data_IF_245172065578
#
_entry.id   IF_245172065578
#
_cell.length_a   1.000
_cell.length_b   1.000
_cell.length_c   1.000
_cell.angle_alpha   90.00
_cell.angle_beta   90.00
_cell.angle_gamma   90.00
#
_symmetry.space_group_name_H-M   'P 1'
#
loop_
_entity.id
_entity.type
_entity.pdbx_description
1 polymer ?
#
# COMPACT_ATOMS: atom_id res chain seq x y z
N UNK A 1 8.71 -14.20 -12.28
CA UNK A 1 8.93 -13.00 -11.96
C UNK A 1 10.05 -13.00 -13.57
N UNK A 2 9.51 -11.84 -13.92
CA UNK A 2 10.88 -11.23 -15.11
C UNK A 2 11.95 -10.01 -14.60
N UNK A 3 12.74 -10.47 -14.11
CA UNK A 3 13.58 -9.39 -13.42
C UNK A 3 15.01 -9.59 -14.22
N UNK A 4 15.69 -8.57 -15.08
CA UNK A 4 16.96 -8.18 -15.28
C UNK A 4 18.04 -8.63 -14.62
N UNK A 5 19.24 -9.15 -14.94
CA UNK A 5 20.35 -9.17 -13.96
C UNK A 5 20.54 -8.12 -12.61
N UNK A 6 20.47 -7.04 -13.10
CA UNK A 6 21.34 -5.82 -12.32
C UNK A 6 19.69 -5.77 -11.00
N UNK A 7 18.72 -6.13 -11.03
CA UNK A 7 17.86 -6.35 -10.40
C UNK A 7 18.16 -7.62 -9.41
N UNK A 8 18.18 -8.81 -9.81
CA UNK A 8 18.93 -9.83 -9.23
C UNK A 8 19.56 -10.02 -8.57
N UNK A 9 20.45 -9.30 -8.75
CA UNK A 9 21.89 -8.87 -8.08
C UNK A 9 21.63 -7.91 -6.79
N UNK A 10 20.64 -6.97 -7.05
CA UNK A 10 20.06 -6.30 -5.82
C UNK A 10 19.35 -7.14 -5.16
N UNK A 11 18.83 -7.83 -5.40
CA UNK A 11 17.90 -8.28 -4.66
C UNK A 11 18.79 -10.00 -4.22
N UNK A 12 20.32 -10.29 -4.37
CA UNK A 12 20.92 -11.54 -3.66
C UNK A 12 21.71 -10.25 -2.87
N UNK A 13 21.97 -9.08 -2.81
CA UNK A 13 23.08 -8.56 -1.94
C UNK A 13 21.87 -8.31 -0.27
N UNK A 14 20.78 -8.38 -0.99
CA UNK A 14 19.46 -8.04 0.45
C UNK A 14 19.34 -9.86 1.03
N UNK A 15 18.94 -10.89 0.16
CA UNK A 15 18.55 -11.63 0.39
C UNK A 15 19.76 -13.21 0.50
N UNK A 16 20.53 -13.02 -0.56
CA UNK A 16 21.76 -14.20 -0.56
C UNK A 16 20.96 -15.44 -0.99
N UNK A 17 21.13 -16.27 -0.13
CA UNK A 17 21.03 -18.05 -0.96
C UNK A 17 19.59 -17.61 -0.40
N UNK A 18 18.72 -16.88 0.32
CA UNK A 18 17.11 -16.80 0.27
C UNK A 18 16.16 -16.14 -0.20
N UNK A 19 16.92 -15.65 -1.47
CA UNK A 19 16.31 -15.20 -2.78
C UNK A 19 15.28 -15.78 -3.79
N UNK A 20 15.12 -17.12 -3.49
CA UNK A 20 14.32 -18.17 -3.81
C UNK A 20 12.72 -18.02 -2.83
N UNK A 21 13.46 -18.06 -1.42
CA UNK A 21 11.89 -18.26 -0.58
C UNK A 21 11.41 -16.91 -0.86
N UNK A 22 12.08 -15.58 -0.68
CA UNK A 22 11.55 -14.48 -1.01
C UNK A 22 10.72 -14.34 -2.53
N UNK A 23 11.42 -14.63 -3.66
CA UNK A 23 10.28 -14.75 -4.75
C UNK A 23 9.29 -15.68 -4.20
N UNK A 24 8.93 -16.69 -4.03
CA UNK A 24 7.87 -17.71 -3.80
C UNK A 24 7.34 -16.85 -2.94
N UNK A 25 7.57 -16.07 -1.79
CA UNK A 25 6.67 -15.19 -0.66
C UNK A 25 5.95 -14.15 -1.37
N UNK A 26 6.26 -13.43 -2.35
CA UNK A 26 5.35 -12.51 -3.10
C UNK A 26 4.23 -12.77 -3.87
N UNK A 27 4.42 -13.83 -4.45
CA UNK A 27 3.30 -14.79 -4.78
C UNK A 27 2.48 -15.22 -4.28
N UNK A 28 2.71 -14.89 -2.74
CA UNK A 28 0.93 -15.38 -1.98
C UNK A 28 0.79 -14.09 -1.56
N UNK A 29 -0.30 -13.86 -1.16
CA UNK A 29 -1.06 -12.95 -0.55
C UNK A 29 -0.31 -13.04 0.85
N UNK A 30 -0.64 -11.55 2.20
CA UNK A 30 -0.04 -11.76 3.09
C UNK A 30 -1.12 -12.50 3.98
N UNK A 31 -0.52 -13.39 5.12
CA UNK A 31 -1.51 -14.16 5.26
C UNK A 31 -2.84 -13.83 6.76
N UNK A 32 -2.23 -12.44 6.90
CA UNK A 32 -3.71 -11.40 7.38
C UNK A 32 -3.75 -10.28 6.94
N UNK A 33 -5.07 -10.05 6.42
CA UNK A 33 -5.70 -8.63 6.32
C UNK A 33 -5.85 -7.75 7.38
N UNK A 34 -4.98 -6.64 7.38
CA UNK A 34 -5.37 -5.61 8.22
C UNK A 34 -6.28 -4.39 8.29
N UNK A 35 -7.12 -4.00 9.11
CA UNK A 35 -7.43 -2.81 8.80
C UNK A 35 -7.31 -2.14 10.62
N UNK A 36 -7.23 -0.81 10.50
CA UNK A 36 -6.43 0.26 11.35
C UNK A 36 -8.39 1.04 11.38
N UNK A 37 -8.52 0.99 13.18
CA UNK A 37 -9.63 1.27 13.67
C UNK A 37 -9.45 3.11 14.03
N UNK A 38 -10.75 3.84 13.32
CA UNK A 38 -10.52 5.10 13.72
C UNK A 38 -10.86 5.08 15.03
N UNK A 39 -10.22 6.04 16.17
CA UNK A 39 -10.25 5.33 17.25
C UNK A 39 -11.02 6.63 17.76
N UNK A 40 -10.78 7.85 16.88
CA UNK A 40 -11.31 9.18 17.03
C UNK A 40 -12.64 9.00 16.90
N UNK A 41 -13.33 8.31 15.96
CA UNK A 41 -14.85 8.33 16.21
C UNK A 41 -15.16 6.92 16.67
N UNK A 42 -14.89 5.66 17.60
CA UNK A 42 -15.59 4.06 17.85
C UNK A 42 -14.15 3.79 18.68
N UNK A 43 -14.38 2.87 19.28
CA UNK A 43 -13.64 1.62 20.11
C UNK A 43 -13.32 0.24 19.30
N UNK A 44 -12.51 -0.22 19.77
CA UNK A 44 -12.19 -1.72 19.06
C UNK A 44 -12.81 -2.43 19.20
N UNK A 45 -13.50 -2.52 20.30
CA UNK A 45 -14.26 -3.53 21.00
C UNK A 45 -15.82 -3.18 20.30
N UNK A 46 -16.38 -2.00 19.80
CA UNK A 46 -17.81 -1.75 19.08
C UNK A 46 -17.47 -2.11 17.42
N UNK A 47 -15.89 -2.18 17.34
CA UNK A 47 -15.75 -2.61 15.44
C UNK A 47 -15.86 -4.47 15.74
N UNK A 48 -15.28 -4.59 16.60
CA UNK A 48 -14.91 -6.38 17.06
C UNK A 48 -16.82 -6.78 16.94
N UNK A 49 -17.22 -6.23 17.88
CA UNK A 49 -18.36 -6.76 17.85
C UNK A 49 -19.30 -6.67 16.62
N UNK A 50 -18.76 -5.97 15.63
CA UNK A 50 -19.84 -6.32 14.49
C UNK A 50 -18.88 -6.99 12.96
N UNK A 51 -17.75 -6.88 13.66
CA UNK A 51 -16.90 -7.90 12.48
C UNK A 51 -16.06 -8.99 13.75
N UNK A 52 -16.98 -10.18 13.83
CA UNK A 52 -16.42 -11.21 14.73
C UNK A 52 -15.57 -12.08 14.08
N UNK A 53 -15.20 -11.61 12.40
CA UNK A 53 -14.40 -12.36 12.31
C UNK A 53 -12.43 -11.74 12.36
N UNK A 54 -12.62 -10.83 12.89
CA UNK A 54 -11.26 -10.02 13.06
C UNK A 54 -11.13 -10.43 14.22
N UNK A 55 -9.57 -9.99 14.65
CA UNK A 55 -8.83 -10.61 15.91
C UNK A 55 -7.98 -8.65 16.12
N UNK A 56 -7.89 -8.35 17.41
CA UNK A 56 -6.70 -7.48 17.86
C UNK A 56 -5.45 -7.95 17.14
N UNK A 57 -4.62 -6.75 16.84
CA UNK A 57 -3.24 -7.28 16.63
C UNK A 57 -2.34 -6.90 18.12
N UNK A 58 -1.33 -7.73 17.92
CA UNK A 58 -0.21 -7.55 19.34
C UNK A 58 0.50 -6.59 19.37
N UNK A 59 0.73 -5.97 18.74
CA UNK A 59 1.68 -4.41 17.69
C UNK A 59 0.92 -2.98 18.42
N UNK A 60 -0.01 -3.06 17.97
CA UNK A 60 -0.86 -1.53 17.72
C UNK A 60 -2.40 -2.11 18.26
N UNK A 61 -2.41 -1.16 18.86
CA UNK A 61 -3.93 -1.56 19.75
C UNK A 61 -5.05 -0.27 19.03
N UNK A 62 -4.92 0.33 17.95
CA UNK A 62 -5.74 0.67 16.74
C UNK A 62 -5.71 -0.18 15.40
N UNK A 63 -5.59 -1.41 15.68
CA UNK A 63 -5.11 -2.06 14.76
C UNK A 63 -5.88 -3.85 15.33
N UNK A 64 -6.69 -4.51 13.96
CA UNK A 64 -6.79 -5.30 13.95
C UNK A 64 -6.82 -6.12 12.89
N UNK A 65 -6.81 -7.43 12.42
CA UNK A 65 -6.84 -8.57 11.22
C UNK A 65 -7.70 -9.33 11.20
N UNK A 66 -7.98 -9.39 9.87
CA UNK A 66 -8.75 -10.84 9.45
C UNK A 66 -7.44 -11.80 9.02
N UNK A 67 -7.94 -13.71 9.11
CA UNK A 67 -6.87 -14.33 8.51
C UNK A 67 -7.23 -14.84 7.01
N UNK A 68 -6.09 -14.36 6.20
CA UNK A 68 -6.21 -14.95 4.67
C UNK A 68 -6.00 -16.82 4.95
N UNK A 69 -7.39 -17.01 4.01
CA UNK A 69 -7.28 -18.52 3.60
C UNK A 69 -7.07 -18.85 2.44
N UNK A 70 -6.48 -19.94 2.29
CA UNK A 70 -6.12 -20.40 1.19
C UNK A 70 -4.48 -21.01 1.23
N UNK A 71 -3.87 -22.13 -0.15
CA UNK A 71 -5.10 -21.56 -1.20
C UNK A 71 -6.19 -22.45 -1.57
N UNK A 72 -7.14 -22.28 -2.36
CA UNK A 72 -8.10 -22.99 -1.71
C UNK A 72 -7.97 -23.97 -3.71
N UNK A 73 -9.00 -24.97 -3.50
CA UNK A 73 -9.49 -25.64 -4.94
C UNK A 73 -10.54 -24.94 -5.30
N UNK A 74 -10.03 -24.13 -6.62
CA UNK A 74 -11.19 -23.61 -7.76
C UNK A 74 -11.25 -24.86 -8.61
N UNK A 75 -12.95 -24.50 -9.09
CA UNK A 75 -12.97 -25.34 -10.66
C UNK A 75 -12.55 -24.84 -11.66
N UNK A 76 -12.41 -25.33 -12.26
CA UNK A 76 -11.82 -24.98 -14.55
C UNK A 76 -13.04 -25.32 -15.26
N UNK A 77 -13.32 -24.30 -15.20
CA UNK A 77 -14.75 -24.81 -16.07
C UNK A 77 -14.02 -24.33 -17.81
N UNK A 78 -14.90 -24.72 -18.82
CA UNK A 78 -14.49 -24.21 -20.31
C UNK A 78 -14.93 -22.97 -20.47
N UNK A 79 -15.63 -22.44 -20.09
CA UNK A 79 -16.22 -20.94 -19.95
C UNK A 79 -14.94 -20.11 -18.95
N UNK A 80 -14.71 -19.08 -19.99
CA UNK A 80 -13.23 -18.34 -19.49
C UNK A 80 -13.20 -17.03 -19.66
N UNK A 81 -13.02 -16.17 -18.68
CA UNK A 81 -12.93 -15.03 -18.65
C UNK A 81 -11.25 -14.58 -18.19
N UNK A 82 -10.54 -13.75 -18.99
CA UNK A 82 -9.02 -13.55 -18.84
C UNK A 82 -9.46 -11.98 -18.83
N UNK A 83 -8.81 -11.54 -18.04
CA UNK A 83 -8.35 -10.54 -16.88
C UNK A 83 -7.01 -10.10 -16.82
N UNK A 84 -6.75 -8.34 -16.94
CA UNK A 84 -5.23 -8.34 -16.50
C UNK A 84 -4.45 -8.44 -15.08
N UNK A 85 -3.68 -8.44 -14.97
CA UNK A 85 -3.00 -8.92 -14.35
C UNK A 85 -3.59 -7.88 -12.91
N UNK A 86 -3.33 -7.02 -12.36
CA UNK A 86 -4.35 -6.00 -11.37
C UNK A 86 -5.77 -6.88 -11.16
N UNK A 87 -6.91 -6.88 -11.81
CA UNK A 87 -7.61 -7.58 -11.67
C UNK A 87 -7.80 -9.60 -11.49
N UNK A 88 -6.41 -9.82 -11.80
CA UNK A 88 -6.21 -11.30 -11.25
C UNK A 88 -5.86 -11.40 -10.07
N UNK A 89 -4.83 -10.28 -9.79
CA UNK A 89 -4.16 -10.11 -8.50
C UNK A 89 -5.39 -9.90 -7.16
N UNK A 90 -6.09 -9.46 -7.72
CA UNK A 90 -8.06 -8.81 -6.79
C UNK A 90 -8.68 -10.23 -6.53
N UNK A 91 -9.03 -10.73 -7.99
CA UNK A 91 -9.34 -11.90 -8.08
C UNK A 91 -9.54 -12.80 -7.41
N UNK A 92 -8.15 -13.24 -7.26
CA UNK A 92 -7.28 -14.29 -6.60
C UNK A 92 -7.40 -14.27 -4.98
N UNK A 93 -7.89 -12.73 -4.39
CA UNK A 93 -8.55 -12.45 -3.05
C UNK A 93 -9.99 -12.44 -2.72
N UNK A 94 -10.76 -12.87 -3.91
CA UNK A 94 -11.53 -13.01 -4.17
C UNK A 94 -13.02 -11.52 -4.61
N UNK A 95 -11.98 -10.43 -5.45
CA UNK A 95 -13.07 -9.44 -5.62
C UNK A 95 -13.59 -10.05 -7.00
N UNK A 96 -15.01 -9.37 -7.56
CA UNK A 96 -15.35 -9.06 -8.01
C UNK A 96 -14.85 -8.70 -9.70
N UNK A 97 -15.39 -9.49 -10.71
CA UNK A 97 -14.35 -8.89 -11.98
C UNK A 97 -15.56 -7.29 -12.36
N UNK A 98 -14.92 -6.43 -12.79
CA UNK A 98 -15.54 -5.45 -13.51
C UNK A 98 -14.89 -5.23 -14.93
N UNK A 99 -15.64 -4.90 -15.36
CA UNK A 99 -15.50 -4.46 -17.08
C UNK A 99 -14.23 -3.79 -17.48
N UNK A 100 -13.83 -2.74 -16.55
CA UNK A 100 -12.51 -2.23 -17.28
C UNK A 100 -11.16 -3.51 -17.26
N UNK A 101 -10.82 -4.44 -16.59
CA UNK A 101 -10.19 -5.50 -16.21
C UNK A 101 -10.29 -6.30 -16.91
N UNK A 102 -11.27 -6.34 -17.83
CA UNK A 102 -11.33 -7.60 -18.66
C UNK A 102 -10.50 -7.62 -20.09
N UNK A 103 -9.81 -8.19 -20.48
CA UNK A 103 -8.85 -8.55 -21.64
C UNK A 103 -9.88 -9.27 -22.59
N UNK A 104 -10.16 -9.97 -22.15
CA UNK A 104 -10.73 -11.44 -23.59
C UNK A 104 -11.73 -12.29 -22.53
N UNK A 105 -13.18 -12.80 -23.51
CA UNK A 105 -14.35 -13.34 -22.93
C UNK A 105 -14.09 -14.51 -23.56
N UNK A 106 -13.94 -16.07 -23.48
CA UNK A 106 -14.57 -17.15 -23.88
C UNK A 106 -15.81 -17.56 -23.26
N UNK A 107 -16.91 -17.98 -23.82
CA UNK A 107 -18.03 -18.32 -23.29
C UNK A 107 -18.68 -18.70 -24.00
N UNK A 108 -19.46 -19.89 -24.01
CA UNK A 108 -19.83 -20.65 -25.29
C UNK A 108 -21.45 -20.25 -24.97
N UNK A 109 -21.91 -20.24 -23.52
CA UNK A 109 -23.55 -19.29 -23.13
C UNK A 109 -24.15 -19.04 -22.98
N UNK A 110 -25.34 -18.11 -22.75
CA UNK A 110 -25.92 -17.34 -22.11
C UNK A 110 -25.80 -16.71 -20.72
N UNK A 111 -26.02 -15.72 -20.47
CA UNK A 111 -25.59 -15.08 -19.27
C UNK A 111 -26.35 -15.89 -17.84
N UNK A 112 -25.19 -15.68 -16.83
CA UNK A 112 -25.67 -16.89 -15.89
C UNK A 112 -24.62 -18.35 -15.96
N UNK A 113 -23.80 -18.45 -16.92
CA UNK A 113 -22.54 -19.52 -16.72
C UNK A 113 -21.88 -19.15 -15.79
N UNK A 114 -21.91 -20.44 -15.39
CA UNK A 114 -19.89 -20.22 -14.32
C UNK A 114 -18.79 -20.59 -15.47
N UNK A 115 -18.12 -19.42 -14.97
CA UNK A 115 -17.03 -19.42 -15.29
C UNK A 115 -15.66 -19.71 -14.71
N UNK A 116 -14.17 -20.05 -15.38
CA UNK A 116 -13.01 -19.73 -14.62
C UNK A 116 -12.41 -18.38 -14.97
N UNK A 117 -12.15 -17.67 -14.12
CA UNK A 117 -11.39 -16.08 -14.31
C UNK A 117 -9.95 -16.62 -14.55
N UNK A 118 -8.81 -16.54 -15.23
CA UNK A 118 -7.60 -16.28 -15.53
C UNK A 118 -7.09 -14.83 -16.00
N UNK A 119 -5.57 -14.89 -15.15
CA UNK A 119 -4.58 -13.96 -15.60
C UNK A 119 -4.52 -13.86 -16.94
N UNK A 120 -4.07 -12.53 -17.48
CA UNK A 120 -3.49 -12.50 -19.04
C UNK A 120 -2.37 -13.51 -19.54
N UNK A 121 -1.64 -13.94 -18.82
CA UNK A 121 -0.36 -14.92 -18.22
C UNK A 121 -1.08 -16.07 -18.48
N UNK A 122 -2.19 -16.75 -18.24
CA UNK A 122 -2.62 -18.06 -18.47
C UNK A 122 -2.86 -18.72 -16.50
N UNK A 123 -2.76 -18.02 -15.58
CA UNK A 123 -2.57 -18.75 -14.33
C UNK A 123 -4.29 -18.37 -14.04
N UNK A 124 -5.23 -19.38 -13.95
CA UNK A 124 -6.59 -19.86 -13.06
C UNK A 124 -6.63 -18.87 -11.95
N UNK A 125 -7.52 -18.09 -11.16
CA UNK A 125 -7.64 -17.42 -10.12
C UNK A 125 -8.76 -17.31 -8.98
N UNK A 126 -9.73 -17.96 -9.69
CA UNK A 126 -10.86 -17.78 -9.57
C UNK A 126 -12.12 -18.15 -10.34
N UNK A 127 -13.33 -18.72 -9.54
CA UNK A 127 -14.41 -18.94 -10.57
C UNK A 127 -15.18 -18.28 -9.91
N UNK A 128 -16.22 -18.19 -10.99
CA UNK A 128 -17.56 -17.00 -10.29
C UNK A 128 -19.03 -16.92 -11.51
N UNK A 129 -19.34 -16.52 -11.15
CA UNK A 129 -21.39 -16.27 -12.01
C UNK A 129 -20.76 -15.47 -13.37
N UNK A 130 -20.64 -15.26 -14.54
CA UNK A 130 -20.88 -14.28 -15.79
C UNK A 130 -21.83 -13.77 -15.48
N UNK A 131 -22.18 -12.22 -15.80
CA UNK A 131 -23.34 -11.52 -15.87
C UNK A 131 -23.22 -10.60 -17.49
N UNK A 132 -22.53 -11.04 -18.28
CA UNK A 132 -22.39 -10.25 -19.40
C UNK A 132 -21.37 -9.39 -19.69
N UNK A 133 -20.64 -8.80 -20.80
CA UNK A 133 -19.68 -7.70 -20.92
C UNK A 133 -21.44 -6.02 -21.14
N UNK A 134 -22.44 -6.61 -21.10
CA UNK A 134 -23.28 -5.35 -20.71
C UNK A 134 -23.14 -4.75 -19.22
N UNK A 135 -22.74 -5.49 -18.61
CA UNK A 135 -22.73 -5.38 -16.93
C UNK A 135 -21.96 -4.64 -16.54
N UNK A 136 -21.66 -3.46 -15.79
CA UNK A 136 -20.58 -3.29 -14.98
C UNK A 136 -19.81 -4.37 -14.40
N UNK A 137 -20.46 -4.90 -13.48
CA UNK A 137 -20.02 -6.21 -12.95
C UNK A 137 -19.99 -7.63 -14.27
N UNK A 138 -18.87 -7.73 -14.54
CA UNK A 138 -18.86 -9.29 -15.47
C UNK A 138 -18.81 -10.21 -14.84
N UNK A 139 -18.08 -10.71 -13.71
CA UNK A 139 -17.89 -12.07 -13.50
C UNK A 139 -18.29 -11.49 -11.91
N UNK A 140 -19.44 -12.57 -10.70
CA UNK A 140 -19.61 -12.42 -9.51
C UNK A 140 -18.63 -13.59 -8.85
N UNK A 141 -17.45 -13.35 -8.12
CA UNK A 141 -16.77 -14.84 -7.66
C UNK A 141 -17.31 -15.12 -6.66
N UNK A 142 -17.49 -16.01 -6.39
CA UNK A 142 -18.17 -16.83 -5.78
C UNK A 142 -17.09 -17.91 -4.96
N UNK A 143 -15.85 -18.44 -5.35
CA UNK A 143 -14.67 -18.97 -5.67
C UNK A 143 -13.34 -18.25 -6.13
N UNK A 144 -12.56 -18.41 -4.81
CA UNK A 144 -10.99 -17.56 -5.45
C UNK A 144 -9.87 -18.66 -4.69
N UNK A 145 -8.46 -18.47 -5.43
CA UNK A 145 -7.60 -19.17 -4.74
C UNK A 145 -6.73 -19.02 -3.29
N UNK A 146 -7.28 -17.45 -2.89
CA UNK A 146 -7.62 -16.95 -1.61
C UNK A 146 -9.06 -16.65 -0.97
N UNK A 147 -9.26 -16.37 -0.04
CA UNK A 147 -10.19 -15.39 0.87
C UNK A 147 -9.63 -14.96 1.90
N UNK A 148 -10.84 -13.54 2.09
CA UNK A 148 -10.77 -12.83 3.00
C UNK A 148 -12.02 -12.37 3.38
N UNK A 149 -12.40 -11.20 4.49
CA UNK A 149 -13.44 -10.46 4.40
C UNK A 149 -13.50 -9.28 3.22
N UNK A 150 -14.31 -9.18 2.00
CA UNK A 150 -14.60 -8.17 1.36
C UNK A 150 -15.30 -6.47 1.92
N UNK A 151 -13.53 -6.10 2.41
CA UNK A 151 -13.73 -4.53 3.10
C UNK A 151 -14.92 -3.36 2.51
N UNK A 152 -14.78 -3.53 0.98
CA UNK A 152 -15.22 -2.95 0.34
C UNK A 152 -17.08 -2.96 0.58
N UNK A 153 -17.49 -3.84 1.12
CA UNK A 153 -18.71 -3.64 1.31
C UNK A 153 -19.52 -3.37 2.71
N UNK A 154 -18.21 -3.19 3.82
CA UNK A 154 -18.54 -3.01 5.12
C UNK A 154 -19.03 -1.64 5.13
N UNK A 155 -19.91 -1.45 5.80
CA UNK A 155 -20.74 0.06 6.40
C UNK A 155 -19.26 0.65 7.00
N UNK A 156 -18.91 0.27 8.04
CA UNK A 156 -17.64 0.45 8.76
C UNK A 156 -16.70 1.46 7.88
N UNK A 157 -16.24 0.74 7.18
CA UNK A 157 -15.41 1.33 6.02
C UNK A 157 -15.98 2.37 5.54
N UNK A 158 -17.19 2.61 4.55
CA UNK A 158 -17.96 3.50 3.95
C UNK A 158 -18.01 4.69 4.77
N UNK A 159 -18.32 4.76 5.72
CA UNK A 159 -18.18 5.76 7.22
C UNK A 159 -17.21 6.31 7.75
N UNK A 160 -15.72 5.31 7.37
CA UNK A 160 -14.42 5.63 8.00
C UNK A 160 -14.55 5.79 9.22
N UNK A 161 -15.09 4.45 9.77
CA UNK A 161 -14.91 4.52 11.08
C UNK A 161 -13.76 3.13 11.46
N UNK A 162 -13.58 2.23 9.97
CA UNK A 162 -12.23 1.77 9.84
C UNK A 162 -11.55 2.07 8.58
N UNK A 163 -9.77 1.72 8.27
CA UNK A 163 -9.58 2.13 6.64
C UNK A 163 -8.16 0.59 6.47
N UNK A 164 -8.55 0.47 5.41
CA UNK A 164 -7.54 -0.58 5.15
C UNK A 164 -6.36 -0.30 4.94
N UNK A 165 -4.88 -0.69 6.26
CA UNK A 165 -4.13 -0.46 6.02
C UNK A 165 -3.29 -1.66 6.33
N UNK A 166 -2.06 -1.80 5.48
CA UNK A 166 -1.30 -2.78 5.89
C UNK A 166 0.00 -2.88 7.12
N UNK A 167 -0.09 -3.63 7.96
CA UNK A 167 0.63 -3.51 9.24
C UNK A 167 2.06 -2.71 9.20
N UNK A 168 2.69 -3.34 8.16
CA UNK A 168 3.70 -2.41 7.91
C UNK A 168 3.79 -0.91 8.22
N UNK A 169 2.91 -0.62 7.25
CA UNK A 169 2.59 0.90 6.80
C UNK A 169 2.42 1.90 7.81
N UNK A 170 1.72 0.91 9.18
CA UNK A 170 1.22 1.55 10.69
C UNK A 170 2.65 1.95 11.05
N UNK A 171 3.86 0.95 11.11
CA UNK A 171 4.92 1.65 11.98
C UNK A 171 5.49 3.13 11.50
N UNK A 172 4.89 3.83 10.15
CA UNK A 172 5.40 4.66 10.04
C UNK A 172 5.15 5.85 10.89
N UNK A 173 3.97 5.86 10.90
CA UNK A 173 3.29 6.95 12.04
C UNK A 173 3.28 7.09 13.34
N UNK A 174 3.68 5.47 13.64
CA UNK A 174 4.37 5.29 15.13
C UNK A 174 5.74 5.60 15.29
N UNK A 175 6.82 5.69 14.55
CA UNK A 175 8.22 5.99 14.21
C UNK A 175 7.92 7.20 14.25
N UNK A 176 7.60 7.75 13.54
CA UNK A 176 7.33 9.64 13.55
C UNK A 176 7.15 9.70 14.80
N UNK A 177 6.88 9.67 15.56
CA UNK A 177 6.15 9.90 16.87
C UNK A 177 5.29 11.26 17.32
N UNK A 178 4.26 11.47 16.24
CA UNK A 178 4.35 13.18 16.09
C UNK A 178 3.73 13.93 17.53
N UNK A 179 4.00 14.45 17.98
CA UNK A 179 4.07 15.57 19.22
C UNK A 179 3.11 16.29 19.13
N UNK A 180 2.62 17.09 20.37
CA UNK A 180 1.40 18.26 20.27
C UNK A 180 2.21 19.77 19.17
N UNK A 181 1.30 20.03 18.60
CA UNK A 181 1.90 21.64 18.38
C UNK A 181 2.98 21.26 17.04
N UNK A 182 3.57 20.30 16.24
CA UNK A 182 4.22 20.00 15.97
C UNK A 182 3.85 20.23 14.46
N UNK A 183 4.08 20.72 13.50
CA UNK A 183 4.07 21.05 11.71
C UNK A 183 4.60 19.83 11.63
N UNK A 184 3.31 18.61 10.45
CA UNK A 184 4.12 17.71 9.92
C UNK A 184 3.82 17.68 8.32
N UNK A 185 4.60 17.64 7.88
CA UNK A 185 4.20 17.17 6.16
C UNK A 185 3.89 16.00 5.77
N UNK A 186 2.93 15.48 5.09
CA UNK A 186 3.04 14.41 4.20
C UNK A 186 3.23 14.71 2.87
N UNK A 187 4.10 14.82 2.24
CA UNK A 187 4.86 14.90 0.20
C UNK A 187 4.22 13.83 0.28
N UNK A 188 3.38 12.87 0.01
CA UNK A 188 3.41 11.57 -0.97
C UNK A 188 2.48 11.11 -0.24
N UNK A 189 1.06 12.43 0.07
CA UNK A 189 -0.01 11.61 0.59
C UNK A 189 -0.98 11.09 0.52
N UNK A 190 -1.10 10.94 -0.95
CA UNK A 190 -2.41 9.24 -1.41
C UNK A 190 -1.60 8.66 -1.53
N UNK A 191 -2.54 6.88 -0.71
CA UNK A 191 -3.84 7.10 -0.72
C UNK A 191 -4.51 7.79 0.40
N UNK A 192 -3.90 8.23 1.57
CA UNK A 192 -3.89 8.95 2.90
C UNK A 192 -4.22 7.70 3.98
N UNK A 193 -4.03 6.85 4.00
CA UNK A 193 -3.18 5.95 5.10
C UNK A 193 -2.89 5.97 6.22
N UNK A 194 -1.07 6.96 5.74
CA UNK A 194 -0.08 7.70 6.69
C UNK A 194 -0.95 8.30 7.23
N UNK A 195 -1.16 9.78 6.54
CA UNK A 195 -1.41 10.86 6.58
C UNK A 195 -2.48 10.64 7.93
N UNK A 196 -3.43 10.18 7.76
CA UNK A 196 -5.03 9.92 8.62
C UNK A 196 -4.31 9.38 9.78
N UNK A 197 -3.41 8.09 9.32
CA UNK A 197 -3.23 7.77 10.95
C UNK A 197 -2.10 8.54 11.98
N UNK A 198 -1.34 9.85 11.28
CA UNK A 198 -0.87 10.56 12.10
C UNK A 198 -1.53 11.53 12.90
N UNK A 199 -2.91 11.81 12.14
CA UNK A 199 -3.65 12.93 12.75
C UNK A 199 -4.04 11.74 13.42
N UNK A 200 -4.66 10.54 13.66
CA UNK A 200 -5.13 9.56 14.49
C UNK A 200 -4.25 9.70 16.44
N UNK A 201 -3.19 9.22 15.83
CA UNK A 201 -2.16 9.66 17.08
C UNK A 201 -2.19 10.81 17.54
N UNK A 202 -2.26 11.89 17.08
CA UNK A 202 -1.99 13.04 17.44
C UNK A 202 -3.02 14.56 16.79
N UNK A 203 -4.05 14.39 17.41
CA UNK A 203 -5.06 15.52 16.53
C UNK A 203 -4.90 16.89 17.30
N UNK A 204 -3.46 17.41 17.81
CA UNK A 204 -3.30 18.70 18.01
C UNK A 204 -1.94 19.07 17.50
N UNK A 205 -1.59 18.07 16.57
CA UNK A 205 -0.34 18.40 15.82
C UNK A 205 -1.18 19.21 14.22
N UNK A 206 -0.44 20.24 13.47
CA UNK A 206 -0.95 20.68 12.09
C UNK A 206 -0.39 19.83 10.72
N UNK A 207 -1.42 18.98 10.38
CA UNK A 207 -0.49 18.22 9.43
C UNK A 207 -0.92 18.35 8.21
N UNK A 208 -0.14 18.52 6.78
CA UNK A 208 -0.33 19.08 5.84
C UNK A 208 -0.10 17.72 4.90
N UNK A 209 -1.03 17.46 3.82
CA UNK A 209 -0.72 16.23 2.82
C UNK A 209 -0.16 17.14 1.38
N UNK A 210 0.38 16.77 0.81
CA UNK A 210 0.51 17.22 -0.85
C UNK A 210 0.46 16.10 -1.35
N UNK A 211 -0.15 16.37 -2.63
CA UNK A 211 -0.07 15.07 -3.86
C UNK A 211 -0.33 16.36 -5.27
N UNK A 212 0.48 15.48 -6.65
CA UNK A 212 0.70 16.53 -7.51
C UNK A 212 -0.79 16.16 -8.74
N UNK A 213 -1.59 15.29 -8.08
CA UNK A 213 -2.69 14.96 -9.09
C UNK A 213 -3.75 16.27 -8.40
N UNK A 214 -4.64 16.34 -9.14
CA UNK A 214 -6.17 17.13 -8.51
C UNK A 214 -7.33 16.54 -7.76
N UNK A 215 -7.23 14.82 -8.87
CA UNK A 215 -8.16 14.16 -8.63
C UNK A 215 -7.51 13.21 -7.07
N UNK A 216 -6.29 13.03 -7.00
CA UNK A 216 -5.65 12.02 -5.38
C UNK A 216 -6.51 13.30 -4.42
N UNK A 217 -5.85 14.65 -4.88
CA UNK A 217 -6.56 15.58 -3.76
C UNK A 217 -8.08 15.45 -3.31
N UNK A 218 -8.88 15.80 -4.24
CA UNK A 218 -10.32 15.11 -4.13
C UNK A 218 -10.33 13.92 -3.34
N UNK A 219 -9.74 12.91 -3.49
CA UNK A 219 -10.57 11.66 -3.07
C UNK A 219 -9.67 11.61 -1.28
N UNK A 220 -8.18 12.89 -1.30
CA UNK A 220 -8.00 12.82 -0.10
C UNK A 220 -9.06 13.42 0.89
N UNK A 221 -9.41 14.54 0.27
CA UNK A 221 -10.05 15.19 0.91
C UNK A 221 -11.52 14.57 1.03
N UNK A 222 -11.93 13.99 0.61
CA UNK A 222 -13.40 13.09 0.79
C UNK A 222 -13.35 11.83 1.73
N UNK A 223 -12.12 11.39 1.84
CA UNK A 223 -11.45 10.64 3.08
C UNK A 223 -11.70 10.62 4.01
N UNK A 224 -10.09 12.39 4.25
CA UNK A 224 -10.72 13.54 5.26
C UNK A 224 -11.81 13.73 6.44
N UNK A 225 -12.73 14.11 5.36
CA UNK A 225 -13.93 14.18 5.61
C UNK A 225 -15.16 13.23 6.35
N UNK A 226 -14.88 11.97 5.43
CA UNK A 226 -15.24 10.94 5.79
C UNK A 226 -14.79 10.36 7.26
N UNK A 227 -13.67 10.40 7.47
CA UNK A 227 -12.61 10.23 9.09
C UNK A 227 -13.55 11.14 9.74
N UNK A 228 -13.91 12.13 9.81
CA UNK A 228 -14.08 13.28 10.65
C UNK A 228 -12.48 14.08 11.27
N UNK A 229 -11.69 14.14 10.28
CA UNK A 229 -10.16 14.49 10.83
C UNK A 229 -9.92 16.16 9.93
N UNK A 230 -9.37 16.95 10.84
CA UNK A 230 -9.16 17.86 10.40
C UNK A 230 -7.58 18.14 9.90
N UNK A 231 -7.34 18.31 8.50
CA UNK A 231 -6.10 17.93 7.77
C UNK A 231 -6.31 18.52 6.66
N UNK A 232 -5.76 19.56 6.03
CA UNK A 232 -4.93 20.49 5.28
C UNK A 232 -4.01 19.39 4.41
N UNK A 233 -5.10 19.82 3.17
CA UNK A 233 -4.27 18.72 1.76
C UNK A 233 -5.04 19.88 0.05
N UNK A 234 -3.23 19.97 0.00
CA UNK A 234 -2.93 20.87 -2.00
C UNK A 234 -2.54 20.14 -2.61
N UNK A 235 -2.59 20.41 -3.53
CA UNK A 235 -2.19 20.01 -4.92
C UNK A 235 -1.05 20.52 -5.05
N UNK A 236 0.37 20.16 -4.75
CA UNK A 236 1.33 20.43 -5.29
C UNK A 236 2.86 19.45 -5.89
N UNK A 237 3.99 19.76 -6.40
CA UNK A 237 4.98 18.94 -6.61
C UNK A 237 5.71 19.16 -5.34
N UNK A 238 5.38 18.44 -4.24
CA UNK A 238 6.27 18.54 -3.25
C UNK A 238 7.93 19.06 -3.40
N UNK A 239 7.79 18.53 -4.58
CA UNK A 239 9.82 18.57 -4.72
C UNK A 239 10.27 20.03 -4.86
N UNK A 240 9.32 21.03 -4.92
CA UNK A 240 9.08 22.40 -4.90
C UNK A 240 8.39 23.09 -3.54
N UNK A 241 8.24 22.36 -2.71
CA UNK A 241 7.52 23.40 -1.72
C UNK A 241 7.92 24.63 -1.09
N UNK A 242 9.64 24.27 -0.84
CA UNK A 242 10.30 25.76 -0.70
C UNK A 242 10.16 26.90 -1.46
N UNK A 243 10.40 26.51 -2.63
CA UNK A 243 10.30 27.14 -3.90
C UNK A 243 9.05 27.97 -4.17
N UNK A 244 7.72 26.85 -4.53
CA UNK A 244 6.65 27.77 -4.66
C UNK A 244 5.99 27.99 -3.49
N UNK A 245 5.87 27.55 -2.38
CA UNK A 245 5.17 27.65 -1.58
C UNK A 245 6.18 28.71 0.21
N UNK A 246 7.37 28.74 -0.82
CA UNK A 246 8.05 29.36 1.20
C UNK A 246 8.15 28.57 2.38
N UNK A 247 7.91 27.18 2.68
CA UNK A 247 7.85 26.30 3.41
C UNK A 247 8.54 26.09 3.47
N UNK A 248 9.01 25.91 5.20
CA UNK A 248 10.62 26.16 5.66
C UNK A 248 9.67 26.08 7.41
N UNK A 249 11.01 26.00 7.96
CA UNK A 249 11.04 25.09 9.75
C UNK A 249 9.79 24.02 10.36
N UNK A 250 9.73 23.38 9.51
CA UNK A 250 8.87 22.19 9.64
C UNK A 250 9.39 21.13 10.40
N UNK A 251 8.38 20.85 11.32
CA UNK A 251 9.52 20.26 12.63
C UNK A 251 9.54 18.31 11.90
N UNK A 252 8.74 17.37 11.35
CA UNK A 252 8.24 15.87 10.99
C UNK A 252 7.82 16.02 9.38
N UNK A 253 9.00 15.45 8.37
CA UNK A 253 8.03 15.09 7.07
C UNK A 253 8.30 13.50 6.68
N UNK A 254 7.17 13.61 5.99
CA UNK A 254 7.06 12.13 5.29
C UNK A 254 7.09 11.94 4.23
N UNK A 255 7.83 10.78 3.81
CA UNK A 255 8.27 10.48 2.56
C UNK A 255 8.17 9.12 1.96
N UNK A 256 7.12 8.94 1.41
CA UNK A 256 6.86 7.29 0.77
C UNK A 256 6.25 7.30 -0.95
N UNK A 257 7.72 7.54 -1.91
CA UNK A 257 7.43 8.22 -2.77
C UNK A 257 7.32 7.04 -3.71
N UNK A 258 6.52 6.76 -4.99
CA UNK A 258 6.86 5.91 -5.81
C UNK A 258 7.98 5.11 -6.41
N UNK A 259 7.53 3.96 -5.88
CA UNK A 259 8.93 2.98 -6.25
C UNK A 259 8.51 1.72 -6.91
N UNK A 260 9.47 0.49 -7.19
CA UNK A 260 9.32 -0.23 -7.93
C UNK A 260 7.72 -1.72 -7.21
N UNK A 261 7.61 -0.65 -6.06
CA UNK A 261 6.89 -1.59 -5.56
C UNK A 261 7.39 -3.41 -5.42
N UNK A 262 8.79 -4.04 -5.19
CA UNK A 262 8.87 -5.10 -5.52
C UNK A 262 9.11 -6.09 -4.00
N UNK A 263 8.63 -5.27 -3.39
CA UNK A 263 7.92 -5.97 -1.73
C UNK A 263 6.30 -6.41 -1.75
N UNK A 264 5.84 -5.89 -2.90
CA UNK A 264 4.25 -6.07 -2.73
C UNK A 264 3.92 -7.08 -3.18
N UNK A 265 3.10 -8.11 -2.39
CA UNK A 265 2.21 -9.10 -2.89
C UNK A 265 0.42 -9.11 -2.43
N UNK A 266 -0.32 -10.46 -3.18
CA UNK A 266 0.55 -10.95 -3.93
C UNK A 266 0.74 -10.54 -5.55
N UNK A 267 1.91 -11.32 -6.34
CA UNK A 267 2.16 -11.00 -7.40
C UNK A 267 2.34 -12.38 -8.10
N UNK A 268 1.11 -12.27 -9.33
CA UNK A 268 0.93 -12.82 -10.19
C UNK A 268 2.29 -13.38 -11.04
N UNK A 269 2.61 -12.23 -11.60
CA UNK A 269 3.72 -12.18 -12.28
C UNK A 269 4.30 -10.41 -12.45
N UNK A 270 5.70 -10.46 -12.34
CA UNK A 270 6.38 -9.15 -12.41
C UNK A 270 7.28 -8.82 -13.05
N UNK A 271 7.60 -7.25 -13.86
CA UNK A 271 8.76 -7.28 -14.53
C UNK A 271 9.48 -5.95 -14.39
N UNK A 272 10.65 -5.88 -14.14
CA UNK A 272 11.52 -4.75 -13.61
C UNK A 272 12.53 -4.80 -14.56
N UNK A 273 13.44 -3.92 -14.62
CA UNK A 273 14.41 -3.38 -15.60
C UNK A 273 15.44 -2.83 -14.64
N UNK A 274 17.12 -2.36 -14.59
CA UNK A 274 17.71 -1.62 -14.23
C UNK A 274 17.00 -0.24 -14.33
N UNK A 275 16.72 0.19 -15.45
CA UNK A 275 16.16 1.71 -15.62
C UNK A 275 14.94 1.63 -14.63
N UNK A 276 14.49 1.19 -14.75
CA UNK A 276 13.14 0.87 -13.54
C UNK A 276 13.46 1.38 -12.27
N UNK A 277 14.35 0.72 -12.24
CA UNK A 277 15.10 0.94 -10.78
C UNK A 277 16.04 2.01 -9.93
N UNK A 278 16.53 2.60 -11.03
CA UNK A 278 17.24 3.96 -11.78
C UNK A 278 16.74 4.97 -11.17
N UNK A 279 15.46 4.95 -12.59
CA UNK A 279 14.65 6.47 -12.12
C UNK A 279 13.88 6.27 -11.16
N UNK A 280 13.37 5.58 -9.97
CA UNK A 280 12.80 5.40 -9.23
C UNK A 280 13.88 6.08 -8.23
N UNK A 281 14.96 5.79 -8.05
CA UNK A 281 16.61 5.83 -7.10
C UNK A 281 16.68 7.37 -7.39
N UNK A 282 16.48 8.03 -8.49
CA UNK A 282 17.02 9.42 -8.89
C UNK A 282 15.68 10.18 -8.09
N UNK A 283 14.63 9.68 -8.64
CA UNK A 283 12.83 10.52 -8.42
C UNK A 283 13.11 10.47 -6.98
N UNK A 284 13.61 9.33 -6.30
CA UNK A 284 13.33 9.47 -4.69
C UNK A 284 14.35 10.34 -3.65
N UNK A 285 15.46 10.69 -4.53
CA UNK A 285 16.37 11.32 -4.00
C UNK A 285 16.03 13.26 -4.00
N UNK A 286 15.16 13.64 -5.15
CA UNK A 286 14.43 14.28 -4.83
C UNK A 286 13.69 14.80 -4.11
N UNK A 287 12.68 14.00 -3.11
CA UNK A 287 11.78 14.20 -2.69
C UNK A 287 12.77 14.44 -1.10
N UNK A 288 14.13 13.91 -0.95
CA UNK A 288 14.67 13.81 0.15
C UNK A 288 15.19 15.15 0.34
N UNK A 289 15.83 15.60 -1.43
CA UNK A 289 16.39 16.91 -1.32
C UNK A 289 15.33 17.93 -1.20
N UNK A 290 14.52 18.02 -1.14
CA UNK A 290 13.41 19.14 -1.05
C UNK A 290 12.82 19.53 0.28
N UNK A 291 12.50 17.76 1.11
CA UNK A 291 12.43 17.93 2.84
C UNK A 291 13.54 18.70 3.23
N UNK A 292 15.41 18.42 2.82
CA UNK A 292 16.17 18.87 3.74
C UNK A 292 15.79 20.52 3.65
N UNK A 293 15.23 21.03 2.35
CA UNK A 293 15.39 22.59 2.67
C UNK A 293 14.23 23.00 3.40
N UNK A 294 12.89 21.97 3.22
CA UNK A 294 11.89 22.88 4.29
C UNK A 294 11.62 22.16 5.89
N UNK A 295 12.36 21.78 6.30
CA UNK A 295 12.82 21.02 7.37
C UNK A 295 13.72 22.04 8.49
N UNK A 296 13.01 22.98 9.29
CA UNK A 296 14.10 22.79 10.29
C UNK A 296 15.51 22.54 10.97
N UNK A 297 16.25 22.92 11.52
CA UNK A 297 17.37 21.96 12.24
C UNK A 297 17.20 20.97 12.76
N UNK A 298 17.64 19.85 13.27
CA UNK A 298 17.43 18.59 13.60
C UNK A 298 15.71 18.13 13.06
N UNK A 299 15.06 18.57 12.43
CA UNK A 299 13.69 18.23 11.91
C UNK A 299 14.02 17.09 11.53
N UNK A 300 13.16 15.72 11.54
CA UNK A 300 12.84 14.19 11.24
C UNK A 300 12.36 14.00 10.03
N UNK A 301 12.68 12.91 9.23
CA UNK A 301 11.86 12.57 7.87
C UNK A 301 11.90 11.06 8.60
N UNK A 302 10.64 10.97 8.16
CA UNK A 302 10.17 9.59 7.70
C UNK A 302 10.32 9.04 6.38
N UNK A 303 11.27 8.39 5.55
CA UNK A 303 11.43 7.52 4.72
C UNK A 303 10.92 6.91 4.34
N UNK A 304 9.66 5.76 3.34
CA UNK A 304 9.42 4.61 3.40
C UNK A 304 9.10 4.29 2.03
N UNK A 305 9.31 2.69 1.47
CA UNK A 305 8.64 1.88 0.48
C UNK A 305 7.98 0.53 0.42
N UNK A 306 7.31 0.62 -0.50
CA UNK A 306 6.73 -1.17 -0.44
C UNK A 306 7.77 -1.76 -1.61
N UNK A 307 9.29 -1.33 -1.31
CA UNK A 307 9.92 -1.60 -2.23
C UNK A 307 11.25 -2.34 -1.28
N UNK A 308 12.57 -3.56 -2.03
CA UNK A 308 12.95 -4.00 -1.31
C UNK A 308 14.29 -4.19 -2.04
N UNK A 309 14.42 -3.50 -2.67
CA UNK A 309 15.92 -2.86 -3.53
C UNK A 309 16.66 -2.34 -2.56
N UNK A 310 17.95 -2.51 -2.92
CA UNK A 310 18.98 -1.46 -1.51
C UNK A 310 18.95 -0.31 -2.34
N UNK A 311 18.83 -0.03 -3.80
CA UNK A 311 18.86 1.15 -4.87
C UNK A 311 17.32 2.15 -4.10
N UNK A 312 16.76 1.52 -4.17
CA UNK A 312 15.26 2.74 -3.63
C UNK A 312 15.19 2.83 -2.52
N UNK A 313 16.17 2.34 -1.21
CA UNK A 313 16.34 2.40 0.27
C UNK A 313 17.23 2.95 0.65
N UNK A 314 17.98 1.92 1.19
CA UNK A 314 19.38 2.61 2.13
C UNK A 314 20.46 3.32 0.88
N UNK A 315 20.43 3.44 -0.36
CA UNK A 315 21.09 4.10 -1.10
C UNK A 315 21.07 5.44 -1.31
N UNK A 316 19.49 5.67 -1.36
CA UNK A 316 18.46 6.85 -1.32
C UNK A 316 18.49 7.34 0.31
N UNK A 317 18.65 6.64 1.25
CA UNK A 317 18.60 7.42 2.73
C UNK A 317 20.34 7.73 2.99
N UNK A 318 21.32 7.26 2.28
CA UNK A 318 22.90 7.39 2.80
C UNK A 318 23.19 8.70 1.75
N UNK A 319 22.34 9.87 2.72
CA UNK A 319 22.52 11.31 2.37
C UNK A 319 23.37 12.01 3.61
N UNK A 320 25.01 12.28 3.37
CA UNK A 320 25.87 13.26 4.10
C UNK A 320 24.88 14.28 5.10
N UNK A 321 23.78 14.83 4.76
CA UNK A 321 23.11 15.50 5.23
C UNK A 321 22.35 15.41 6.27
N UNK A 322 21.95 14.18 6.56
CA UNK A 322 20.98 13.55 7.68
C UNK A 322 22.13 12.76 8.53
N UNK A 323 21.25 12.16 9.65
CA UNK A 323 21.91 11.12 10.57
C UNK A 323 20.85 10.05 10.31
N UNK A 324 21.14 8.82 10.12
CA UNK A 324 20.22 7.74 10.48
C UNK A 324 20.23 6.91 11.34
N UNK A 325 19.05 7.41 11.83
CA UNK A 325 18.90 7.29 13.45
C UNK A 325 18.19 5.71 13.74
N UNK A 326 17.52 5.52 12.47
CA UNK A 326 17.15 3.74 13.21
C UNK A 326 16.14 3.46 11.01
N UNK A 327 16.65 2.43 11.01
CA UNK A 327 16.32 1.23 9.79
C UNK A 327 15.60 0.42 9.80
N UNK A 328 14.52 0.24 9.23
CA UNK A 328 13.72 -1.22 9.25
C UNK A 328 13.48 -2.05 7.96
N UNK A 329 13.45 -2.90 7.56
CA UNK A 329 13.10 -3.83 6.54
C UNK A 329 11.92 -4.72 7.42
N UNK A 330 10.85 -4.89 6.55
CA UNK A 330 10.09 -6.12 6.24
C UNK A 330 10.22 -6.92 5.27
N UNK A 331 10.66 -8.00 5.56
CA UNK A 331 10.91 -9.16 4.66
C UNK A 331 9.47 -9.88 4.38
N UNK A 332 8.88 -10.88 3.12
CA UNK A 332 7.73 -11.10 3.29
C UNK A 332 7.66 -12.74 3.55
N UNK A 333 8.86 -13.02 3.35
CA UNK A 333 9.01 -14.41 3.70
C UNK A 333 9.62 -14.77 5.32
N UNK A 334 9.73 -13.79 5.96
CA UNK A 334 9.97 -13.77 7.69
C UNK A 334 9.06 -13.42 7.96
N UNK A 335 8.58 -12.23 7.86
CA UNK A 335 7.63 -11.40 8.54
C UNK A 335 6.64 -11.61 8.70
N UNK A 336 5.79 -12.06 7.18
CA UNK A 336 4.71 -12.37 6.95
C UNK A 336 3.48 -11.38 6.35
N UNK A 337 4.72 -9.96 6.20
CA UNK A 337 3.77 -9.04 5.19
C UNK A 337 4.79 -8.72 4.53
N UNK A 338 3.78 -7.22 3.74
CA UNK A 338 4.16 -7.06 2.68
C UNK A 338 5.74 -6.46 2.63
N UNK A 339 6.82 -6.64 1.56
CA UNK A 339 8.07 -6.09 2.29
C UNK A 339 8.30 -5.08 2.07
N UNK A 340 8.98 -3.97 2.80
CA UNK A 340 8.41 -2.65 3.13
C UNK A 340 10.16 -2.72 3.90
N UNK A 341 10.16 -0.64 3.73
CA UNK A 341 11.28 -0.27 4.23
C UNK A 341 11.12 1.01 5.00
N UNK A 342 11.29 1.47 5.65
CA UNK A 342 11.53 2.28 6.67
C UNK A 342 12.64 3.21 7.54
N UNK A 343 13.11 4.38 7.10
CA UNK A 343 14.14 4.83 7.91
C UNK A 343 13.55 5.97 8.36
N UNK A 344 13.95 6.34 9.54
CA UNK A 344 13.70 7.45 10.58
C UNK A 344 15.48 8.59 10.01
N UNK A 345 15.48 9.76 9.77
CA UNK A 345 16.45 10.38 9.40
C UNK A 345 16.71 11.97 10.27
N UNK A 346 17.42 12.20 10.79
CA UNK A 346 17.36 14.00 11.26
C UNK A 346 18.45 14.44 10.63
N UNK A 347 17.73 15.69 10.17
CA UNK A 347 18.54 16.35 9.60
C UNK A 347 19.39 17.49 10.95
N UNK A 348 20.95 16.99 9.85
CA UNK A 348 21.98 17.55 10.48
C UNK A 348 22.26 19.38 10.74
N UNK A 349 22.62 19.70 11.72
CA UNK A 349 22.66 21.22 11.74
C UNK A 349 24.17 21.61 11.02
#
# INVERSE_FOLDING_TARGET
MDYDEFVIEDLREVYGSYINEFLESIKKPNPRLYVRVNTLKTTIDDVLRQLPQFKRDEDFEEAIYAEVKGPNKINIYDDKVIVDKKTAESAMMGANVYKPGVKKVIVSGNRKSYVTVYSDNGIPVAEGIYYGMHSDLVVEVTNSLYSSPKLADLELLKRGYIYAQGKASMYVAHLLDPQPNETIIDMTAYPGGKLTHIYQLQPKARIIGFDHTSKKVEKLRELISKMQMRIEVYKADSRYLYEDFNIKNVDKVIIDPPCSALGVRPKIYDKKTKDDILNFHEYQKQFLNAAYKILKERGVVIYSTCTVTTWENEKVVEDPRFSVEYEIRFHPHVHNMTGFFIAKLIKKG
#
